data_IF_184205735795
#
_entry.id   IF_184205735795
#
_cell.length_a   1.000
_cell.length_b   1.000
_cell.length_c   1.000
_cell.angle_alpha   90.00
_cell.angle_beta   90.00
_cell.angle_gamma   90.00
#
_symmetry.space_group_name_H-M   'P 1'
#
loop_
_entity.id
_entity.type
_entity.pdbx_description
1 polymer ?
#
# COMPACT_ATOMS: atom_id res chain seq x y z
N UNK A 1 -2.80 -20.21 21.84
CA UNK A 1 -2.92 -20.85 20.57
C UNK A 1 -1.66 -20.11 19.73
N UNK A 2 -1.81 -21.14 19.29
CA UNK A 2 -0.44 -20.60 17.89
C UNK A 2 -1.19 -19.71 16.35
N UNK A 3 -0.95 -18.38 16.93
CA UNK A 3 -1.93 -17.78 16.20
C UNK A 3 -1.39 -18.07 14.14
N UNK A 4 -0.12 -18.05 14.44
CA UNK A 4 -0.17 -19.09 12.71
C UNK A 4 -0.74 -20.35 12.07
N UNK A 5 -0.65 -21.21 13.13
CA UNK A 5 -1.68 -22.42 12.83
C UNK A 5 -3.60 -21.75 12.72
N UNK A 6 -3.73 -20.91 12.96
CA UNK A 6 -4.83 -20.18 12.78
C UNK A 6 -4.96 -19.49 11.14
N UNK A 7 -4.01 -19.01 10.81
CA UNK A 7 -3.70 -18.54 9.58
C UNK A 7 -3.73 -19.83 8.30
N UNK A 8 -3.12 -20.75 8.90
CA UNK A 8 -3.18 -21.66 7.96
C UNK A 8 -4.24 -22.40 8.07
N UNK A 9 -5.16 -22.68 8.78
CA UNK A 9 -6.28 -22.88 8.62
C UNK A 9 -7.12 -22.18 7.55
N UNK A 10 -7.29 -21.26 8.19
CA UNK A 10 -7.94 -20.09 7.13
C UNK A 10 -7.56 -20.09 5.53
N UNK A 11 -6.25 -20.51 5.35
CA UNK A 11 -5.74 -20.65 4.16
C UNK A 11 -6.19 -22.31 3.54
N UNK A 12 -6.14 -23.02 4.52
CA UNK A 12 -6.47 -24.80 4.15
C UNK A 12 -8.01 -24.12 3.83
N UNK A 13 -8.85 -23.62 4.17
CA UNK A 13 -10.68 -23.36 4.10
C UNK A 13 -10.41 -22.92 2.60
N UNK A 14 -9.96 -21.82 2.30
CA UNK A 14 -9.90 -20.83 1.05
C UNK A 14 -9.67 -21.96 -0.22
N UNK A 15 -8.98 -22.46 0.15
CA UNK A 15 -8.46 -24.12 -0.87
C UNK A 15 -9.72 -25.15 -0.91
N UNK A 16 -10.27 -25.26 -0.23
CA UNK A 16 -11.28 -25.93 0.13
C UNK A 16 -12.87 -25.30 -0.54
N UNK A 17 -12.07 -24.10 -1.27
CA UNK A 17 -13.26 -23.36 -1.27
C UNK A 17 -14.69 -22.79 -0.26
N UNK A 18 -14.14 -23.33 1.03
CA UNK A 18 -14.98 -22.52 2.22
C UNK A 18 -14.56 -21.16 2.69
N UNK A 19 -15.12 -20.23 1.30
CA UNK A 19 -14.50 -18.81 2.16
C UNK A 19 -14.79 -18.38 3.78
N UNK A 20 -16.38 -18.65 3.73
CA UNK A 20 -16.48 -18.46 5.13
C UNK A 20 -16.22 -18.70 6.58
N UNK A 21 -15.90 -20.06 6.46
CA UNK A 21 -14.96 -20.55 7.09
C UNK A 21 -13.56 -20.05 7.60
N UNK A 22 -12.92 -19.45 6.33
CA UNK A 22 -11.31 -19.07 6.15
C UNK A 22 -11.52 -17.63 6.82
N UNK A 23 -12.51 -16.57 6.54
CA UNK A 23 -13.05 -15.45 6.98
C UNK A 23 -12.91 -15.50 8.50
N UNK A 24 -13.54 -16.42 9.25
CA UNK A 24 -13.99 -16.75 10.77
C UNK A 24 -12.63 -17.23 11.30
N UNK A 25 -11.59 -18.15 10.54
CA UNK A 25 -10.57 -18.41 10.75
C UNK A 25 -9.48 -17.04 11.11
N UNK A 26 -9.38 -16.02 10.16
CA UNK A 26 -8.97 -15.33 10.07
C UNK A 26 -9.13 -14.16 11.45
N UNK A 27 -10.45 -14.35 11.78
CA UNK A 27 -11.02 -13.12 12.75
C UNK A 27 -10.27 -13.59 13.98
N UNK A 28 -10.57 -15.04 14.10
CA UNK A 28 -9.80 -15.57 15.05
C UNK A 28 -8.12 -15.48 14.88
N UNK A 29 -7.73 -15.43 14.17
CA UNK A 29 -6.04 -15.15 14.31
C UNK A 29 -5.77 -13.45 14.72
N UNK A 30 -6.66 -12.86 14.18
CA UNK A 30 -6.82 -11.38 14.30
C UNK A 30 -6.83 -10.81 15.70
N UNK A 31 -7.66 -11.77 16.44
CA UNK A 31 -8.13 -11.79 17.85
C UNK A 31 -6.66 -12.12 18.35
N UNK A 32 -5.94 -13.17 18.27
CA UNK A 32 -4.98 -13.92 18.57
C UNK A 32 -3.41 -12.96 18.87
N UNK A 33 -3.87 -11.81 17.89
CA UNK A 33 -2.83 -10.96 17.69
C UNK A 33 -1.76 -11.13 16.50
N UNK A 34 -2.57 -12.19 15.39
CA UNK A 34 -2.21 -12.25 14.18
C UNK A 34 -1.67 -10.61 13.43
N UNK A 35 -0.90 -9.87 13.06
CA UNK A 35 -0.89 -8.58 12.30
C UNK A 35 -1.11 -9.09 10.48
N UNK A 36 -0.94 -10.22 10.32
CA UNK A 36 -0.94 -10.29 9.13
C UNK A 36 -2.91 -10.91 8.70
N UNK A 37 -3.24 -11.14 9.99
CA UNK A 37 -4.60 -11.34 9.26
C UNK A 37 -5.55 -10.29 9.32
N UNK A 38 -5.25 -9.52 10.05
CA UNK A 38 -6.22 -7.91 9.84
C UNK A 38 -5.94 -7.36 8.25
N UNK A 39 -4.75 -7.89 8.07
CA UNK A 39 -4.22 -7.49 6.69
C UNK A 39 -4.96 -7.75 5.40
N UNK A 40 -5.34 -9.28 5.96
CA UNK A 40 -6.09 -10.29 4.86
C UNK A 40 -7.53 -9.69 5.04
N UNK A 41 -8.12 -9.66 6.55
CA UNK A 41 -9.43 -9.25 6.45
C UNK A 41 -9.53 -7.77 4.94
N UNK A 42 -8.73 -6.97 5.79
CA UNK A 42 -8.74 -5.65 4.78
C UNK A 42 -8.71 -5.83 3.15
N UNK A 43 -8.14 -6.70 2.67
CA UNK A 43 -7.70 -7.08 1.25
C UNK A 43 -9.13 -7.59 1.01
N UNK A 44 -9.63 -8.15 1.70
CA UNK A 44 -10.96 -9.62 1.57
C UNK A 44 -12.22 -8.37 1.05
N UNK A 45 -12.30 -7.21 2.38
CA UNK A 45 -13.50 -6.25 2.16
C UNK A 45 -12.66 -5.30 0.83
N UNK A 46 -11.72 -4.89 0.57
CA UNK A 46 -11.39 -3.70 -0.65
C UNK A 46 -11.44 -4.37 -1.35
N UNK A 47 -11.61 -5.78 -1.81
CA UNK A 47 -11.94 -6.17 -2.92
C UNK A 47 -13.30 -6.91 -3.50
N UNK A 48 -13.56 -7.19 -2.11
CA UNK A 48 -15.03 -8.15 -2.43
C UNK A 48 -15.23 -9.31 -2.37
N UNK A 49 -13.70 -9.87 -2.17
CA UNK A 49 -13.40 -10.75 -2.55
C UNK A 49 -13.98 -12.31 -1.76
N UNK A 50 -14.87 -12.78 -1.97
CA UNK A 50 -15.57 -13.48 -0.63
C UNK A 50 -16.23 -12.75 0.63
N UNK A 51 -15.98 -11.77 0.30
CA UNK A 51 -16.25 -10.70 1.39
C UNK A 51 -17.49 -9.70 1.20
N UNK A 52 -18.65 -8.97 1.67
CA UNK A 52 -19.23 -7.78 1.54
C UNK A 52 -17.80 -6.52 1.05
N UNK A 53 -18.19 -6.10 -0.50
CA UNK A 53 -17.31 -5.19 -0.41
C UNK A 53 -17.86 -4.04 0.36
N UNK A 54 -16.53 -3.60 1.42
CA UNK A 54 -16.68 -2.76 2.25
C UNK A 54 -15.34 -1.62 2.60
N UNK A 55 -14.87 -0.82 1.64
CA UNK A 55 -13.75 -0.21 1.26
C UNK A 55 -13.28 0.57 2.88
N UNK A 56 -14.52 1.24 2.73
CA UNK A 56 -14.42 1.81 4.46
C UNK A 56 -13.98 1.43 5.69
N UNK A 57 -14.76 0.15 5.95
CA UNK A 57 -13.94 -0.79 6.91
C UNK A 57 -12.78 -1.44 6.39
N UNK A 58 -12.40 -1.91 5.20
CA UNK A 58 -11.25 -2.54 4.51
C UNK A 58 -10.13 -1.43 4.88
N UNK A 59 -10.12 -0.48 5.00
CA UNK A 59 -9.35 0.76 5.40
C UNK A 59 -8.89 0.77 6.88
N UNK A 60 -9.92 0.87 7.40
CA UNK A 60 -9.80 0.51 9.06
C UNK A 60 -8.86 -0.62 9.12
N UNK A 61 -9.34 -1.75 8.99
CA UNK A 61 -8.28 -2.90 9.32
C UNK A 61 -7.14 -2.92 8.55
N UNK A 62 -7.09 -2.09 7.55
CA UNK A 62 -5.27 -2.25 7.00
C UNK A 62 -5.02 -1.02 7.72
N UNK A 63 -5.45 0.08 8.36
CA UNK A 63 -4.35 1.32 8.83
C UNK A 63 -4.17 0.26 10.52
N UNK A 64 -5.16 -0.27 10.49
CA UNK A 64 -4.86 -1.43 12.42
C UNK A 64 -3.90 -2.30 12.32
N UNK A 65 -3.47 -2.80 11.39
CA UNK A 65 -2.50 -3.71 10.97
C UNK A 65 -1.13 -3.17 10.50
N UNK A 66 -1.06 -1.79 9.63
CA UNK A 66 -0.30 -0.80 9.91
C UNK A 66 0.54 -0.63 11.02
N UNK A 67 -0.37 -0.22 12.05
CA UNK A 67 -0.35 0.57 13.49
C UNK A 67 0.69 -0.67 14.22
N UNK A 68 -0.26 -1.80 13.98
CA UNK A 68 0.68 -3.30 14.44
C UNK A 68 2.14 -3.58 13.94
N UNK A 69 2.82 -2.71 12.59
CA UNK A 69 4.01 -3.06 12.39
C UNK A 69 3.90 -3.70 11.56
N UNK A 70 2.83 -3.91 10.64
CA UNK A 70 2.50 -4.25 9.28
C UNK A 70 3.08 -3.38 8.32
N UNK A 71 5.07 -3.87 7.67
CA UNK A 71 5.30 -3.23 6.69
C UNK A 71 4.25 -3.55 5.51
N UNK A 72 3.56 -4.76 4.94
CA UNK A 72 3.18 -4.54 4.05
C UNK A 72 1.44 -4.02 3.86
N UNK A 73 0.79 -3.43 5.18
CA UNK A 73 -0.55 -3.26 5.54
C UNK A 73 0.09 -1.36 5.39
N UNK A 74 1.32 -1.08 5.92
CA UNK A 74 1.57 0.12 5.37
C UNK A 74 1.53 0.64 4.06
N UNK A 75 2.50 0.29 2.97
CA UNK A 75 2.25 0.04 1.59
C UNK A 75 0.57 0.11 0.89
N UNK A 76 0.15 -0.91 1.36
CA UNK A 76 -1.13 -1.11 0.95
C UNK A 76 -1.80 0.70 1.32
N UNK A 77 -1.69 0.77 2.27
CA UNK A 77 -2.05 2.29 2.57
C UNK A 77 -1.88 3.09 1.87
N UNK A 78 -0.42 3.62 1.83
CA UNK A 78 0.68 4.46 1.33
C UNK A 78 -0.50 4.63 -0.25
N UNK A 79 -0.36 3.18 -0.16
CA UNK A 79 -0.89 3.47 -2.36
C UNK A 79 -2.40 4.28 -2.33
N UNK A 80 -3.48 3.96 -1.15
CA UNK A 80 -4.52 4.10 -1.17
C UNK A 80 -4.45 5.58 -0.87
N UNK A 81 -3.68 6.26 -0.06
CA UNK A 81 -3.71 7.60 0.17
C UNK A 81 -2.94 8.18 -1.89
N UNK A 82 -1.89 7.91 -2.44
CA UNK A 82 -1.69 7.97 -3.43
C UNK A 82 -2.22 8.24 -4.68
N UNK A 83 -3.53 7.01 -4.72
CA UNK A 83 -4.19 7.38 -5.96
C UNK A 83 -5.76 7.46 -5.01
N UNK A 84 -5.95 8.14 -4.49
CA UNK A 84 -7.34 8.81 -3.59
C UNK A 84 -8.49 7.25 -4.25
N UNK A 85 -7.76 6.18 -4.08
CA UNK A 85 -9.02 4.79 -3.96
C UNK A 85 -10.08 4.87 -2.28
N UNK A 86 -10.79 5.59 -2.71
CA UNK A 86 -11.67 5.33 -1.62
C UNK A 86 -11.51 6.32 -0.35
N UNK A 87 -10.21 7.02 -0.57
CA UNK A 87 -9.48 8.34 0.35
C UNK A 87 -9.50 8.85 0.00
N UNK A 88 -9.28 10.88 0.51
CA UNK A 88 -9.18 11.76 -0.61
C UNK A 88 -7.64 11.30 -0.62
N UNK A 89 -7.35 11.77 -2.31
CA UNK A 89 -5.51 11.71 -2.15
C UNK A 89 -5.02 12.79 -1.16
N UNK A 90 -4.18 11.60 -0.82
CA UNK A 90 -3.13 12.78 0.10
C UNK A 90 -1.41 11.77 -0.05
N UNK A 91 -0.66 12.96 -0.85
CA UNK A 91 0.88 12.01 -1.65
C UNK A 91 1.75 12.52 -0.21
N UNK A 92 2.04 13.20 0.60
CA UNK A 92 2.26 13.31 1.87
C UNK A 92 2.22 12.39 2.96
N UNK A 93 0.66 11.79 3.17
CA UNK A 93 0.89 10.51 3.60
C UNK A 93 0.97 9.28 3.09
N UNK A 94 1.24 9.43 1.89
CA UNK A 94 1.37 8.07 1.27
C UNK A 94 2.84 8.36 1.16
N UNK A 95 3.27 9.15 1.34
CA UNK A 95 5.22 9.08 0.84
C UNK A 95 5.63 8.69 2.80
N UNK A 96 4.86 8.68 3.33
CA UNK A 96 5.25 8.76 5.22
C UNK A 96 5.23 7.40 5.00
N UNK A 97 3.84 6.80 4.76
CA UNK A 97 3.35 5.48 5.33
C UNK A 97 4.09 4.86 4.00
N UNK A 98 5.01 5.11 3.19
CA UNK A 98 5.85 4.29 1.91
C UNK A 98 7.43 3.83 3.05
N UNK A 99 7.86 5.11 3.86
CA UNK A 99 8.88 5.49 4.42
C UNK A 99 8.79 4.45 4.95
N UNK A 100 7.48 4.12 6.20
CA UNK A 100 7.71 3.34 7.59
C UNK A 100 7.34 1.50 6.97
N UNK A 101 7.24 1.93 5.66
CA UNK A 101 7.05 0.53 4.99
C UNK A 101 8.28 0.17 4.90
N UNK A 102 9.10 0.70 3.86
CA UNK A 102 10.61 0.82 3.64
C UNK A 102 11.85 0.48 5.02
N UNK A 103 11.58 1.18 6.09
CA UNK A 103 12.15 0.85 7.20
C UNK A 103 11.73 -0.33 7.49
N UNK A 104 10.88 -0.53 7.84
CA UNK A 104 10.29 -2.33 8.21
C UNK A 104 10.98 -3.39 7.54
N UNK A 105 11.61 -3.16 6.25
CA UNK A 105 11.79 -3.95 5.26
C UNK A 105 11.25 -4.19 3.95
N UNK A 106 10.11 -3.51 3.51
CA UNK A 106 9.13 -4.16 2.87
C UNK A 106 9.60 -3.42 1.16
N UNK A 107 10.36 -4.84 0.26
CA UNK A 107 11.02 -4.37 -1.05
C UNK A 107 10.41 -3.38 -1.47
N UNK A 108 8.78 -3.73 -1.97
CA UNK A 108 7.93 -3.02 -2.64
C UNK A 108 7.97 -1.60 -2.57
N UNK A 109 8.18 -1.44 -1.25
CA UNK A 109 7.70 0.31 -0.20
C UNK A 109 9.35 0.91 -1.11
N UNK A 110 10.43 0.33 -0.54
CA UNK A 110 11.85 0.74 -1.26
C UNK A 110 11.54 1.02 -2.57
N UNK A 111 11.66 0.03 -2.79
CA UNK A 111 11.55 -0.01 -4.93
C UNK A 111 10.84 1.40 -5.43
N UNK A 112 9.44 1.86 -4.58
CA UNK A 112 8.49 2.64 -4.92
C UNK A 112 9.00 4.39 -4.66
N UNK A 113 10.04 4.31 -3.35
CA UNK A 113 10.63 5.47 -3.09
C UNK A 113 11.20 5.52 -3.81
N UNK A 114 12.38 4.73 -4.57
CA UNK A 114 13.45 4.92 -5.30
C UNK A 114 12.96 5.33 -6.77
N UNK A 115 11.68 4.50 -7.36
CA UNK A 115 11.38 5.18 -8.66
C UNK A 115 10.75 6.52 -8.66
N UNK A 116 10.52 7.31 -7.32
CA UNK A 116 9.46 8.16 -7.44
C UNK A 116 10.86 9.08 -7.17
N UNK A 117 11.85 9.06 -6.01
CA UNK A 117 12.65 9.84 -6.58
C UNK A 117 13.37 10.15 -7.17
N UNK A 118 14.78 11.24 -7.51
CA UNK A 118 15.14 11.64 -8.46
C UNK A 118 16.06 10.74 -9.18
N UNK A 119 16.24 10.04 -10.18
CA UNK A 119 17.00 9.30 -11.19
C UNK A 119 18.68 8.82 -10.90
N UNK A 120 19.55 10.68 -10.29
CA UNK A 120 20.49 10.70 -10.23
C UNK A 120 21.13 10.79 -8.78
N UNK A 121 19.94 9.98 -8.20
CA UNK A 121 20.47 10.22 -6.58
C UNK A 121 21.27 8.58 -6.42
N UNK A 122 22.24 8.54 -5.45
CA UNK A 122 23.14 7.42 -5.45
C UNK A 122 21.92 6.51 -4.43
N UNK A 123 21.91 4.94 -4.65
CA UNK A 123 21.05 4.67 -3.91
C UNK A 123 21.54 4.52 -2.27
N UNK A 124 20.61 5.70 -1.43
CA UNK A 124 20.74 5.31 0.17
C UNK A 124 19.73 4.32 0.34
N UNK A 125 20.07 3.83 1.36
CA UNK A 125 18.93 3.43 2.03
C UNK A 125 18.12 4.44 3.50
N UNK A 126 18.59 5.72 3.49
CA UNK A 126 17.83 7.11 4.01
C UNK A 126 16.21 7.21 3.10
N UNK A 127 15.42 6.63 3.64
CA UNK A 127 14.57 6.12 2.89
C UNK A 127 13.22 7.89 3.41
N UNK A 128 13.94 8.08 4.52
CA UNK A 128 13.16 9.39 4.63
C UNK A 128 14.28 10.99 3.68
N UNK A 129 14.68 10.61 3.74
CA UNK A 129 15.94 11.91 2.75
C UNK A 129 15.01 11.55 1.11
N UNK A 130 15.13 10.36 0.69
CA UNK A 130 15.19 9.95 -0.47
C UNK A 130 12.98 10.34 -0.62
N UNK A 131 12.96 10.49 0.49
CA UNK A 131 11.07 10.57 0.53
C UNK A 131 10.55 12.16 0.20
N UNK A 132 11.98 13.22 1.21
CA UNK A 132 12.16 14.70 1.02
C UNK A 132 12.33 15.09 -0.11
N UNK A 133 13.30 13.91 -1.01
CA UNK A 133 13.77 14.89 -2.37
C UNK A 133 12.82 14.74 -3.59
N UNK A 134 12.02 14.06 -3.25
CA UNK A 134 10.71 13.92 -4.15
C UNK A 134 10.05 15.38 -4.30
N UNK A 135 10.15 16.25 -5.62
CA UNK A 135 9.45 17.37 -5.30
C UNK A 135 7.79 17.03 -5.84
N UNK A 136 6.68 16.86 -5.12
CA UNK A 136 5.63 16.97 -5.54
C UNK A 136 4.87 17.97 -6.45
N UNK A 137 5.19 19.37 -5.72
CA UNK A 137 4.89 20.55 -6.92
C UNK A 137 5.54 20.31 -8.11
N UNK A 138 6.55 19.00 -9.25
CA UNK A 138 6.72 19.44 -10.07
C UNK A 138 6.00 18.19 -10.83
N UNK A 139 5.22 16.85 -9.71
CA UNK A 139 4.13 16.30 -10.46
C UNK A 139 2.47 17.01 -10.90
N UNK A 140 2.27 17.97 -10.13
CA UNK A 140 1.16 18.67 -9.89
C UNK A 140 1.15 20.46 -11.01
N UNK A 141 2.26 19.94 -11.57
CA UNK A 141 2.38 21.32 -12.59
C UNK A 141 1.86 20.60 -14.02
N UNK A 142 0.89 21.54 -14.77
CA UNK A 142 1.16 21.17 -15.69
C UNK A 142 2.21 21.01 -17.14
N UNK A 143 2.72 19.82 -17.90
CA UNK A 143 3.54 19.50 -18.79
C UNK A 143 3.43 21.17 -19.31
N UNK A 144 4.92 21.73 -19.26
CA UNK A 144 4.83 23.05 -19.86
C UNK A 144 4.88 22.86 -20.86
N UNK A 145 3.92 23.74 -22.28
CA UNK A 145 3.91 23.41 -23.65
C UNK A 145 5.10 23.93 -24.21
N UNK A 146 6.71 23.31 -24.09
CA UNK A 146 7.19 23.31 -24.62
C UNK A 146 7.08 23.27 -26.51
N UNK A 147 6.95 24.29 -26.56
CA UNK A 147 6.52 24.71 -28.40
C UNK A 147 7.36 23.98 -28.92
N UNK A 148 7.31 22.85 -29.25
CA UNK A 148 7.81 21.86 -30.60
C UNK A 148 7.94 21.69 -31.29
N UNK A 149 7.28 23.12 -32.10
CA UNK A 149 7.29 23.59 -33.50
C UNK A 149 7.98 24.96 -33.97
N UNK A 150 9.54 25.14 -33.97
CA UNK A 150 9.66 26.84 -34.61
C UNK A 150 9.95 26.30 -36.35
N UNK A 151 9.40 26.27 -37.09
CA UNK A 151 9.75 26.41 -38.44
C UNK A 151 9.07 25.04 -39.33
N UNK A 152 7.26 24.86 -39.79
CA UNK A 152 7.29 24.64 -40.76
C UNK A 152 8.01 25.48 -42.24
N UNK A 153 9.37 24.86 -42.94
CA UNK A 153 10.07 25.64 -44.33
C UNK A 153 8.89 25.45 -45.31
N UNK A 154 7.95 26.76 -45.46
CA UNK A 154 7.40 26.66 -46.85
C UNK A 154 8.01 26.61 -47.46
N UNK A 155 8.03 25.83 -48.84
CA UNK A 155 9.12 26.21 -49.98
C UNK A 155 8.10 26.39 -51.19
#
# INVERSE_FOLDING_TARGET
>A
MDHAALIQRAAACDTAGDHEAAIQWLIKAAQAGATEAWLQLGRRHLLGDRASFSPAHAIQLVEHAAQLGSAEAAHQLAVLYALGLHLAQDWHKALSLLVASAELGWTDARQQLQLLGSKDETPSEDWAALALSIDLDFWHSPAQDELLSHNPRIG
#
